data_IF_067133869301
#
_entry.id   IF_067133869301
#
_cell.length_a   1.000
_cell.length_b   1.000
_cell.length_c   1.000
_cell.angle_alpha   90.00
_cell.angle_beta   90.00
_cell.angle_gamma   90.00
#
_symmetry.space_group_name_H-M   'P 1'
#
loop_
_entity.id
_entity.type
_entity.pdbx_description
1 polymer ?
#
# COMPACT_ATOMS: atom_id res chain seq x y z
N UNK A 1 -42.06 -20.18 30.34
CA UNK A 1 -41.57 -20.22 28.85
C UNK A 1 -41.94 -19.05 28.44
N UNK A 2 -40.27 -17.81 28.55
CA UNK A 2 -40.07 -17.30 27.90
C UNK A 2 -39.74 -17.17 26.67
N UNK A 3 -40.38 -16.78 26.09
CA UNK A 3 -40.39 -16.13 24.27
C UNK A 3 -38.67 -15.77 24.03
N UNK A 4 -37.76 -16.46 23.51
CA UNK A 4 -36.77 -16.34 23.16
C UNK A 4 -36.87 -15.06 21.92
N UNK A 5 -36.65 -13.74 22.27
CA UNK A 5 -36.74 -12.45 20.73
C UNK A 5 -35.43 -13.24 20.21
N UNK A 6 -35.43 -13.58 18.80
CA UNK A 6 -35.11 -13.66 17.64
C UNK A 6 -34.20 -12.04 17.63
N UNK A 7 -33.05 -11.76 17.77
CA UNK A 7 -32.06 -10.83 17.81
C UNK A 7 -31.33 -11.06 15.74
N UNK A 8 -32.73 -10.29 15.14
CA UNK A 8 -32.70 -10.28 13.39
C UNK A 8 -31.36 -9.21 13.48
N UNK A 9 -30.81 -10.03 13.19
CA UNK A 9 -29.13 -8.60 12.49
C UNK A 9 -29.67 -9.07 11.26
N UNK A 10 -30.62 -8.32 10.59
CA UNK A 10 -30.51 -8.45 8.93
C UNK A 10 -29.93 -7.70 7.85
N UNK A 11 -28.63 -7.20 8.10
CA UNK A 11 -28.11 -6.31 7.75
C UNK A 11 -26.52 -6.73 7.53
N UNK A 12 -25.88 -6.94 6.08
CA UNK A 12 -24.62 -7.69 5.68
C UNK A 12 -23.77 -6.70 6.44
N UNK A 13 -22.32 -7.41 7.35
CA UNK A 13 -21.48 -6.64 8.09
C UNK A 13 -20.69 -6.05 6.84
N UNK A 14 -20.55 -4.76 7.09
CA UNK A 14 -19.98 -3.62 6.05
C UNK A 14 -18.20 -4.52 5.77
N UNK A 15 -17.67 -4.69 6.94
CA UNK A 15 -16.33 -5.63 6.41
C UNK A 15 -16.75 -6.94 5.26
N UNK A 16 -17.94 -7.24 5.01
CA UNK A 16 -18.25 -8.36 4.11
C UNK A 16 -18.66 -7.36 2.92
N UNK A 17 -19.49 -5.92 3.00
CA UNK A 17 -19.70 -5.70 1.75
C UNK A 17 -18.22 -5.32 1.07
N UNK A 18 -17.00 -4.28 2.03
CA UNK A 18 -15.98 -4.48 1.34
C UNK A 18 -15.54 -5.33 0.64
N UNK A 19 -15.43 -6.85 1.64
CA UNK A 19 -14.99 -7.75 0.64
C UNK A 19 -15.03 -7.72 -0.57
N UNK A 20 -16.87 -7.69 -0.71
CA UNK A 20 -17.12 -8.19 -1.99
C UNK A 20 -17.07 -7.06 -3.23
N UNK A 21 -17.16 -5.85 -2.42
CA UNK A 21 -16.76 -4.64 -3.26
C UNK A 21 -14.70 -4.94 -4.32
N UNK A 22 -14.10 -5.17 -3.50
CA UNK A 22 -13.08 -5.69 -4.17
C UNK A 22 -12.79 -6.64 -4.73
N UNK A 23 -13.80 -7.66 -4.41
CA UNK A 23 -13.54 -8.72 -5.28
C UNK A 23 -14.53 -8.78 -6.73
N UNK A 24 -15.33 -8.15 -6.83
CA UNK A 24 -16.10 -8.00 -7.92
C UNK A 24 -15.63 -6.27 -8.94
N UNK A 25 -14.46 -6.05 -8.53
CA UNK A 25 -13.98 -5.27 -8.98
C UNK A 25 -13.87 -5.35 -10.28
N UNK A 26 -14.01 -4.29 -11.62
CA UNK A 26 -13.52 -4.52 -12.93
C UNK A 26 -12.74 -3.20 -13.13
N UNK A 27 -11.39 -3.17 -13.45
CA UNK A 27 -10.60 -1.98 -13.66
C UNK A 27 -10.85 -1.30 -15.36
N UNK A 28 -11.42 -1.74 -15.96
CA UNK A 28 -12.44 -1.44 -17.51
C UNK A 28 -13.16 -0.17 -16.86
N UNK A 29 -14.23 -0.48 -15.13
CA UNK A 29 -14.90 0.78 -14.70
C UNK A 29 -13.93 2.00 -13.91
N UNK A 30 -12.84 1.76 -14.34
CA UNK A 30 -12.11 3.11 -13.50
C UNK A 30 -12.79 4.57 -14.85
N UNK A 31 -13.00 5.29 -14.41
CA UNK A 31 -12.95 7.01 -14.73
C UNK A 31 -11.27 6.87 -15.25
N UNK A 32 -11.21 7.69 -16.49
CA UNK A 32 -10.22 8.02 -17.39
C UNK A 32 -9.58 9.22 -16.28
N UNK A 33 -9.98 9.95 -15.66
CA UNK A 33 -9.99 11.08 -15.09
C UNK A 33 -9.39 10.57 -13.37
N UNK A 34 -9.65 9.51 -13.04
CA UNK A 34 -9.31 8.93 -11.65
C UNK A 34 -8.15 7.70 -12.05
N UNK A 35 -8.18 7.30 -13.64
CA UNK A 35 -6.84 6.54 -13.77
C UNK A 35 -5.79 7.84 -13.81
N UNK A 36 -6.12 8.49 -14.72
CA UNK A 36 -4.85 9.67 -15.16
C UNK A 36 -4.48 9.73 -13.76
N UNK A 37 -5.17 10.28 -12.67
CA UNK A 37 -4.68 11.00 -11.45
C UNK A 37 -3.96 10.01 -10.48
N UNK A 38 -4.27 8.54 -10.36
CA UNK A 38 -4.04 7.55 -9.59
C UNK A 38 -2.50 7.33 -10.54
N UNK A 39 -2.15 7.04 -11.67
CA UNK A 39 -0.86 7.50 -12.61
C UNK A 39 -0.27 8.37 -11.43
N UNK A 40 -0.32 9.94 -11.48
CA UNK A 40 0.40 10.74 -10.91
C UNK A 40 0.87 10.71 -9.77
N UNK A 41 -0.20 9.79 -8.73
CA UNK A 41 0.08 9.30 -7.31
C UNK A 41 1.23 8.52 -7.52
N UNK A 42 1.09 7.10 -8.49
CA UNK A 42 2.76 6.49 -8.23
C UNK A 42 3.86 6.82 -8.53
N UNK A 43 3.73 7.92 -10.09
CA UNK A 43 5.04 9.17 -9.88
C UNK A 43 5.36 9.67 -8.92
N UNK A 44 4.23 10.41 -8.59
CA UNK A 44 4.82 10.62 -7.03
C UNK A 44 5.72 10.10 -5.94
N UNK A 45 5.01 9.17 -5.35
CA UNK A 45 5.55 7.92 -4.91
C UNK A 45 6.67 7.71 -5.15
N UNK A 46 6.92 7.03 -6.14
CA UNK A 46 8.43 7.18 -7.22
C UNK A 46 9.34 7.97 -6.91
N UNK A 47 8.86 8.94 -7.25
CA UNK A 47 9.39 10.48 -6.96
C UNK A 47 10.76 10.45 -5.34
N UNK A 48 9.30 10.52 -4.21
CA UNK A 48 10.14 10.55 -3.31
C UNK A 48 10.80 9.35 -2.56
N UNK A 49 11.17 8.10 -3.02
CA UNK A 49 11.70 6.95 -2.96
C UNK A 49 12.86 7.53 -3.73
N UNK A 50 12.67 8.10 -4.47
CA UNK A 50 13.91 8.65 -5.51
C UNK A 50 14.95 9.16 -4.73
N UNK A 51 13.96 10.22 -3.82
CA UNK A 51 14.77 11.83 -2.96
C UNK A 51 15.41 10.99 -1.94
N UNK A 52 14.26 10.10 -1.42
CA UNK A 52 15.26 9.32 0.79
C UNK A 52 16.19 8.48 -0.04
N UNK A 53 16.91 8.17 -1.30
CA UNK A 53 18.32 7.12 -1.17
C UNK A 53 19.04 7.01 -0.49
N UNK A 54 19.07 8.26 -0.10
CA UNK A 54 20.72 8.42 1.07
C UNK A 54 20.14 8.69 2.48
N UNK A 55 18.87 8.60 2.37
CA UNK A 55 18.54 9.28 4.42
C UNK A 55 18.66 7.46 5.32
N UNK A 56 18.67 7.79 6.44
CA UNK A 56 19.43 6.73 6.82
C UNK A 56 18.47 6.07 7.98
N UNK A 57 17.47 6.08 7.79
CA UNK A 57 16.01 4.96 8.10
C UNK A 57 16.33 4.19 6.98
N UNK A 58 16.42 4.29 5.81
CA UNK A 58 16.50 3.59 4.68
C UNK A 58 17.50 2.62 4.94
N UNK A 59 18.63 3.30 5.27
CA UNK A 59 19.92 2.32 5.29
C UNK A 59 20.43 1.43 6.58
N UNK A 60 19.38 1.63 7.38
CA UNK A 60 19.22 1.08 8.67
C UNK A 60 18.48 -0.29 8.17
N UNK A 61 17.72 0.34 7.93
CA UNK A 61 16.27 -0.94 7.73
C UNK A 61 17.13 -2.07 6.54
N UNK A 62 17.69 -1.43 5.65
CA UNK A 62 18.55 -2.19 4.39
C UNK A 62 19.25 -3.23 4.97
N UNK A 63 20.15 -2.72 5.96
CA UNK A 63 20.83 -4.06 6.74
C UNK A 63 20.17 -4.91 7.47
N UNK A 64 19.18 -4.65 8.07
CA UNK A 64 18.33 -5.83 8.73
C UNK A 64 17.21 -6.45 7.69
N UNK A 65 17.04 -5.91 6.68
CA UNK A 65 16.38 -6.92 5.71
C UNK A 65 17.57 -7.55 4.84
N UNK A 66 18.56 -7.46 4.83
CA UNK A 66 19.95 -8.13 4.35
C UNK A 66 20.50 -9.11 4.91
N UNK A 67 20.44 -8.66 6.08
CA UNK A 67 20.59 -10.00 7.40
C UNK A 67 19.41 -11.48 7.38
N UNK A 68 18.63 -11.11 6.76
CA UNK A 68 17.10 -12.07 6.67
C UNK A 68 17.70 -12.72 5.58
N UNK A 69 18.09 -12.32 4.39
CA UNK A 69 18.26 -13.43 3.04
C UNK A 69 17.42 -13.41 2.68
N UNK A 70 16.59 -14.10 1.56
CA UNK A 70 15.98 -14.93 0.95
C UNK A 70 16.22 -14.69 -0.88
N UNK A 71 14.55 -14.85 -1.28
CA UNK A 71 14.83 -15.10 -2.57
C UNK A 71 15.20 -13.34 -3.45
N UNK A 72 15.33 -13.28 -4.34
CA UNK A 72 15.36 -11.49 -5.06
C UNK A 72 14.03 -11.67 -6.13
N UNK A 73 13.00 -11.87 -5.30
CA UNK A 73 11.97 -11.96 -6.33
C UNK A 73 11.66 -10.30 -6.67
N UNK A 74 11.33 -9.07 -5.55
CA UNK A 74 11.17 -7.79 -6.22
C UNK A 74 12.22 -7.00 -5.51
N UNK A 75 12.48 -5.49 -7.01
CA UNK A 75 13.14 -4.76 -6.50
C UNK A 75 13.06 -3.53 -5.69
N UNK A 76 14.08 -3.01 -5.20
CA UNK A 76 14.01 -1.62 -4.42
C UNK A 76 14.10 -0.32 -5.48
N UNK A 77 13.26 0.27 -5.33
CA UNK A 77 13.12 1.66 -6.15
C UNK A 77 14.21 2.45 -6.08
N UNK A 78 14.83 2.85 -6.92
CA UNK A 78 16.32 3.35 -7.13
C UNK A 78 17.21 2.68 -6.85
N UNK A 79 17.54 1.51 -6.70
CA UNK A 79 18.33 0.26 -6.57
C UNK A 79 18.49 -1.10 -7.83
N UNK A 80 19.96 -1.53 -7.87
CA UNK A 80 20.20 -2.51 -8.46
C UNK A 80 19.19 -3.76 -8.06
N UNK A 81 18.94 -3.83 -5.87
CA UNK A 81 19.25 -4.75 -5.63
C UNK A 81 17.54 -5.07 -5.59
N UNK A 82 17.49 -6.32 -5.41
CA UNK A 82 16.43 -7.62 -5.46
C UNK A 82 16.44 -8.17 -4.04
N UNK A 83 14.82 -8.19 -3.19
CA UNK A 83 14.59 -8.97 -1.93
C UNK A 83 13.62 -9.73 -1.90
N UNK A 84 13.33 -10.66 -1.18
CA UNK A 84 11.61 -11.21 -1.00
C UNK A 84 10.99 -10.17 -0.83
N UNK A 85 9.22 -10.84 -1.71
CA UNK A 85 8.48 -9.35 -1.88
C UNK A 85 7.85 -8.85 -0.74
N UNK A 86 7.95 -9.19 0.43
CA UNK A 86 7.36 -8.23 1.58
C UNK A 86 9.08 -7.56 2.53
N UNK A 87 10.42 -7.81 2.07
CA UNK A 87 11.11 -7.43 2.64
C UNK A 87 11.18 -5.86 1.59
N UNK A 88 11.05 -6.26 0.33
CA UNK A 88 11.02 -5.29 -0.85
C UNK A 88 9.71 -4.19 -0.75
N UNK A 89 8.94 -4.58 -0.34
CA UNK A 89 7.77 -3.83 -0.09
C UNK A 89 8.00 -2.92 1.11
N UNK A 90 8.75 -3.37 2.15
CA UNK A 90 8.91 -2.40 3.07
C UNK A 90 10.00 -1.71 3.21
N UNK A 91 11.03 -1.79 2.28
CA UNK A 91 11.67 -0.82 1.81
C UNK A 91 11.60 -0.15 1.11
N UNK A 92 10.65 -0.10 -0.01
CA UNK A 92 9.96 0.86 -0.70
C UNK A 92 9.18 1.94 0.28
N UNK A 93 8.23 1.43 0.79
CA UNK A 93 7.44 1.74 1.66
C UNK A 93 8.25 2.76 2.68
N UNK A 94 9.72 2.78 3.52
CA UNK A 94 10.05 3.57 4.09
C UNK A 94 10.77 4.53 2.84
N UNK A 95 11.59 4.68 2.03
CA UNK A 95 11.61 5.33 0.49
C UNK A 95 10.22 6.32 0.59
N UNK A 96 9.43 6.01 0.09
CA UNK A 96 8.37 6.69 -0.63
C UNK A 96 8.11 7.32 0.77
N UNK A 97 7.64 7.55 2.24
CA UNK A 97 7.28 7.70 3.34
C UNK A 97 8.73 9.06 3.89
N UNK A 98 10.12 8.68 4.22
CA UNK A 98 11.13 9.33 4.79
C UNK A 98 11.04 10.49 4.82
N UNK A 99 10.81 11.44 3.78
CA UNK A 99 10.77 12.70 3.13
C UNK A 99 9.55 13.57 3.98
N UNK A 100 8.32 12.62 3.78
CA UNK A 100 7.24 13.68 4.28
C UNK A 100 6.59 14.60 3.25
N UNK A 101 7.39 14.07 1.40
CA UNK A 101 7.06 14.62 0.71
C UNK A 101 5.63 14.11 -0.25
N UNK A 102 5.22 13.06 0.23
CA UNK A 102 4.37 12.39 -0.45
C UNK A 102 3.02 13.03 -0.57
N UNK A 103 2.33 12.82 -1.50
CA UNK A 103 0.96 13.23 -1.17
C UNK A 103 0.29 13.34 -0.27
N UNK A 104 -0.79 13.81 -0.15
CA UNK A 104 -2.00 14.34 1.12
C UNK A 104 -3.38 14.08 0.48
N UNK A 105 -3.72 13.40 1.34
CA UNK A 105 -5.26 13.17 0.93
C UNK A 105 -6.02 14.19 2.54
N UNK A 106 -6.63 15.52 1.82
CA UNK A 106 -7.57 15.74 3.13
C UNK A 106 -8.70 15.49 2.57
N UNK A 107 -9.52 14.93 3.31
CA UNK A 107 -10.94 13.87 3.20
C UNK A 107 -11.79 15.38 3.38
N UNK A 108 -12.98 15.05 2.98
CA UNK A 108 -14.39 16.11 3.02
C UNK A 108 -14.50 16.53 4.37
N UNK A 109 -14.65 17.99 4.59
CA UNK A 109 -14.95 18.31 6.12
C UNK A 109 -16.00 18.21 6.57
#
# INVERSE_FOLDING_TARGET
MASNEEFQTSKTPLVKQLAHWVIDFDPRSIPEDVASHAKLLILDSIGCALAAREEHAYRRALRTFDALGGKPECAIIGSRRRMPVTNAVMLNGILIRELDLNDIYVGPG
#
